data_IF_473980369419
#
_entry.id   IF_473980369419
#
_cell.length_a   1.000
_cell.length_b   1.000
_cell.length_c   1.000
_cell.angle_alpha   90.00
_cell.angle_beta   90.00
_cell.angle_gamma   90.00
#
_symmetry.space_group_name_H-M   'P 1'
#
loop_
_entity.id
_entity.type
_entity.pdbx_description
1 polymer ?
#
# COMPACT_ATOMS: atom_id res chain seq x y z
N UNK A 1 34.23 7.59 9.55
CA UNK A 1 33.31 6.87 9.40
C UNK A 1 32.18 5.99 9.11
N UNK A 2 32.46 4.74 9.99
CA UNK A 2 31.61 4.04 10.64
C UNK A 2 30.67 4.10 11.50
N UNK A 3 30.78 5.24 12.47
CA UNK A 3 29.87 6.11 13.18
C UNK A 3 28.68 6.94 12.44
N UNK A 4 28.80 7.22 11.30
CA UNK A 4 28.19 8.63 10.63
C UNK A 4 26.70 7.34 10.01
N UNK A 5 27.46 6.15 9.87
CA UNK A 5 26.64 5.52 8.63
C UNK A 5 24.81 4.77 9.67
N UNK A 6 25.26 4.53 10.81
CA UNK A 6 23.87 4.37 11.62
C UNK A 6 23.38 5.92 11.74
N UNK A 7 23.79 6.56 11.93
CA UNK A 7 22.66 8.09 12.18
C UNK A 7 22.24 8.28 11.07
N UNK A 8 23.09 8.40 9.75
CA UNK A 8 22.23 8.53 8.18
C UNK A 8 20.68 7.70 8.61
N UNK A 9 20.96 6.26 8.61
CA UNK A 9 19.90 5.03 8.70
C UNK A 9 19.07 5.87 9.73
N UNK A 10 19.16 6.18 10.98
CA UNK A 10 18.02 6.90 11.65
C UNK A 10 17.36 7.84 11.23
N UNK A 11 18.20 9.18 10.59
CA UNK A 11 17.34 10.17 9.94
C UNK A 11 17.08 9.53 8.76
N UNK A 12 17.12 8.64 8.36
CA UNK A 12 16.46 8.33 6.86
C UNK A 12 14.91 7.85 7.22
N UNK A 13 14.87 6.52 8.57
CA UNK A 13 13.88 6.01 8.58
C UNK A 13 12.69 7.47 9.32
N UNK A 14 13.48 8.56 10.05
CA UNK A 14 12.25 9.14 10.44
C UNK A 14 11.71 10.14 9.47
N UNK A 15 12.67 10.79 8.62
CA UNK A 15 11.96 11.50 7.56
C UNK A 15 11.01 10.92 6.35
N UNK A 16 11.48 9.26 6.22
CA UNK A 16 10.76 8.44 5.46
C UNK A 16 9.05 8.34 6.48
N UNK A 17 9.07 7.79 8.27
CA UNK A 17 7.88 8.38 8.56
C UNK A 17 7.29 9.51 8.91
N UNK A 18 7.67 10.62 8.81
CA UNK A 18 7.53 11.88 8.63
C UNK A 18 6.69 12.21 7.14
N UNK A 19 7.05 11.87 6.33
CA UNK A 19 6.85 11.90 5.28
C UNK A 19 5.48 11.35 4.95
N UNK A 20 5.24 9.58 5.25
CA UNK A 20 3.80 8.50 5.53
C UNK A 20 3.19 9.70 6.02
N UNK A 21 3.33 9.78 7.73
CA UNK A 21 2.36 11.15 8.57
C UNK A 21 1.83 12.39 7.47
N UNK A 22 2.54 12.80 6.79
CA UNK A 22 2.14 14.18 5.83
C UNK A 22 1.17 13.94 4.86
N UNK A 23 1.77 12.74 4.02
CA UNK A 23 0.58 12.03 2.91
C UNK A 23 -0.50 11.55 3.75
N UNK A 24 -0.76 11.00 4.95
CA UNK A 24 -2.12 10.69 5.16
C UNK A 24 -2.81 11.53 5.66
N UNK A 25 -2.11 13.05 6.20
CA UNK A 25 -2.76 14.22 6.57
C UNK A 25 -3.09 14.39 5.69
N UNK A 26 -2.57 15.17 4.55
CA UNK A 26 -3.17 15.63 3.38
C UNK A 26 -3.90 15.12 2.38
N UNK A 27 -3.86 13.30 2.82
CA UNK A 27 -4.71 12.43 2.01
C UNK A 27 -6.33 12.68 2.59
N UNK A 28 -6.25 12.76 3.90
CA UNK A 28 -7.26 12.95 5.09
C UNK A 28 -8.27 14.60 4.44
N UNK A 29 -7.28 15.20 4.60
CA UNK A 29 -7.84 16.25 4.15
C UNK A 29 -8.81 16.52 2.76
N UNK A 30 -8.00 16.01 1.88
CA UNK A 30 -8.83 15.77 0.59
C UNK A 30 -9.66 14.99 0.22
N UNK A 31 -9.77 13.84 0.99
CA UNK A 31 -11.21 13.00 1.42
C UNK A 31 -12.49 14.21 1.78
N UNK A 32 -11.89 14.92 3.05
CA UNK A 32 -13.06 15.73 3.78
C UNK A 32 -13.47 16.87 3.03
N UNK A 33 -12.68 17.20 2.00
CA UNK A 33 -12.64 18.17 1.02
C UNK A 33 -13.62 17.93 -0.02
N UNK A 34 -14.06 16.19 -0.46
CA UNK A 34 -14.49 16.02 -1.48
C UNK A 34 -13.58 15.92 -3.13
N UNK A 35 -12.46 16.41 -2.62
CA UNK A 35 -11.81 15.98 -4.01
C UNK A 35 -10.91 14.95 -4.60
N UNK A 36 -11.11 14.10 -3.42
CA UNK A 36 -10.98 12.56 -4.37
C UNK A 36 -12.37 11.79 -3.90
N UNK A 37 -12.54 11.01 -4.67
CA UNK A 37 -13.71 10.12 -4.70
C UNK A 37 -13.27 8.86 -3.80
N UNK A 38 -13.94 8.59 -2.26
CA UNK A 38 -14.02 7.88 -1.58
C UNK A 38 -13.76 6.22 -1.87
N UNK A 39 -14.18 5.97 -2.44
CA UNK A 39 -14.48 4.27 -3.32
C UNK A 39 -13.22 4.31 -4.10
N UNK A 40 -12.55 4.88 -5.04
CA UNK A 40 -11.11 5.19 -5.21
C UNK A 40 -9.91 5.25 -4.61
N UNK A 41 -9.72 5.76 -3.37
CA UNK A 41 -9.02 5.97 -2.21
C UNK A 41 -8.63 4.65 -1.44
N UNK A 42 -10.60 4.05 -1.30
CA UNK A 42 -10.38 2.78 -0.66
C UNK A 42 -10.05 1.55 -1.38
N UNK A 43 -9.77 1.72 -3.20
CA UNK A 43 -9.09 0.77 -3.35
C UNK A 43 -7.69 0.77 -3.45
N UNK A 44 -7.40 2.09 -3.41
CA UNK A 44 -5.58 2.38 -3.30
C UNK A 44 -5.40 1.87 -2.39
N UNK A 45 -6.00 1.64 -1.42
CA UNK A 45 -5.78 1.29 0.22
C UNK A 45 -5.65 -0.09 0.14
N UNK A 46 -6.00 -1.34 -0.74
CA UNK A 46 -6.24 -2.45 -0.24
C UNK A 46 -4.82 -2.75 -0.10
N UNK A 47 -3.42 -2.79 -0.93
CA UNK A 47 -2.56 -3.34 -0.68
C UNK A 47 -1.75 -3.31 0.19
N UNK A 48 -1.94 -2.13 0.95
CA UNK A 48 -1.52 -1.95 2.20
C UNK A 48 -1.96 -2.48 3.07
N UNK A 49 -3.49 -2.32 3.45
CA UNK A 49 -4.18 -3.00 4.59
C UNK A 49 -3.61 -4.65 4.42
N UNK A 50 -3.54 -5.27 3.09
CA UNK A 50 -3.23 -6.66 3.14
C UNK A 50 -1.65 -6.90 3.52
N UNK A 51 -0.85 -6.15 3.30
CA UNK A 51 0.79 -6.06 3.97
C UNK A 51 0.42 -5.87 5.05
N UNK A 52 -0.33 -5.16 5.91
CA UNK A 52 -0.25 -4.99 7.09
C UNK A 52 -1.06 -5.49 7.84
N UNK A 53 -2.00 -6.60 7.51
CA UNK A 53 -2.64 -7.03 8.08
C UNK A 53 -1.51 -9.11 7.73
N UNK A 54 -1.45 -9.51 6.76
CA UNK A 54 -0.08 -10.45 6.50
C UNK A 54 1.00 -10.23 7.79
N UNK A 55 1.63 -8.99 7.48
CA UNK A 55 2.44 -8.92 8.06
C UNK A 55 2.63 -8.93 9.97
N UNK A 56 1.60 -8.65 10.62
CA UNK A 56 0.78 -9.25 11.79
C UNK A 56 0.45 -10.12 11.92
N UNK A 57 0.08 -11.45 10.84
CA UNK A 57 -0.40 -12.44 10.94
C UNK A 57 0.94 -13.60 11.12
N UNK A 58 2.00 -13.43 9.85
CA UNK A 58 2.76 -13.65 10.01
C UNK A 58 3.77 -13.60 10.78
N UNK A 59 4.09 -12.33 11.26
CA UNK A 59 5.73 -12.02 12.34
C UNK A 59 6.64 -11.90 11.61
N UNK A 60 6.57 -12.08 9.98
CA UNK A 60 7.67 -11.72 9.46
C UNK A 60 7.26 -10.84 8.14
N UNK A 61 7.88 -9.63 8.33
CA UNK A 61 7.46 -8.59 7.38
C UNK A 61 7.94 -8.98 5.77
N UNK A 62 8.85 -9.15 5.49
CA UNK A 62 9.65 -9.74 4.26
C UNK A 62 8.60 -11.17 3.34
N UNK A 63 8.37 -11.86 4.22
CA UNK A 63 7.30 -12.88 3.81
C UNK A 63 5.69 -12.29 3.41
N UNK A 64 5.36 -11.54 4.98
CA UNK A 64 4.38 -10.94 4.21
C UNK A 64 4.36 -9.84 2.68
N UNK A 65 5.56 -8.88 2.69
CA UNK A 65 5.38 -8.07 1.43
C UNK A 65 4.90 -9.10 0.18
N UNK A 66 6.23 -10.25 0.13
CA UNK A 66 6.23 -11.03 -1.00
C UNK A 66 4.32 -12.07 -1.12
N UNK A 67 3.64 -12.05 0.07
CA UNK A 67 2.31 -12.90 -0.25
C UNK A 67 1.71 -11.88 -0.53
N UNK A 68 1.83 -10.75 -0.04
CA UNK A 68 0.96 -9.09 -0.69
C UNK A 68 1.11 -9.05 -2.27
N UNK A 69 2.32 -9.27 -3.02
CA UNK A 69 2.31 -8.77 -4.06
C UNK A 69 1.13 -10.15 -4.92
N UNK A 70 2.01 -11.43 -4.46
CA UNK A 70 1.07 -12.54 -5.10
C UNK A 70 -0.12 -12.27 -5.03
N UNK A 71 -0.86 -12.18 -4.39
CA UNK A 71 -2.11 -11.87 -3.85
C UNK A 71 -2.75 -10.72 -4.60
N UNK A 72 -2.03 -9.49 -4.68
CA UNK A 72 -2.34 -8.60 -5.69
C UNK A 72 -2.13 -9.06 -7.20
N UNK A 73 -1.70 -9.74 -7.31
CA UNK A 73 -1.32 -10.43 -8.83
C UNK A 73 -2.53 -11.05 -8.63
N UNK A 74 -2.60 -12.05 -8.50
CA UNK A 74 -3.76 -12.73 -8.76
C UNK A 74 -4.77 -12.09 -8.92
N UNK A 75 -5.78 -11.32 -7.91
CA UNK A 75 -6.80 -9.89 -8.08
C UNK A 75 -6.49 -9.29 -9.11
N UNK A 76 -4.95 -9.46 -9.69
CA UNK A 76 -5.07 -8.93 -11.10
C UNK A 76 -5.40 -9.32 -12.16
N UNK A 77 -5.23 -10.78 -12.33
CA UNK A 77 -5.59 -11.80 -12.90
C UNK A 77 -7.10 -12.10 -13.53
N UNK A 78 -7.16 -12.24 -11.64
CA UNK A 78 -8.87 -12.53 -11.81
C UNK A 78 -9.73 -10.81 -12.79
N UNK A 79 -9.14 -9.78 -12.40
CA UNK A 79 -10.23 -8.53 -12.82
C UNK A 79 -10.07 -8.57 -14.71
N UNK A 80 -8.59 -8.72 -15.01
CA UNK A 80 -8.11 -9.27 -16.59
C UNK A 80 -9.13 -10.36 -16.87
N UNK A 81 -8.81 -11.04 -16.73
CA UNK A 81 -10.00 -12.61 -17.36
C UNK A 81 -11.52 -12.05 -16.71
N UNK A 82 -11.83 -11.36 -15.91
CA UNK A 82 -13.45 -11.61 -15.44
C UNK A 82 -13.84 -10.03 -16.86
N UNK A 83 -12.99 -8.88 -17.19
CA UNK A 83 -13.47 -7.93 -17.61
C UNK A 83 -12.88 -8.32 -19.46
N UNK A 84 -12.02 -9.62 -19.55
CA UNK A 84 -11.97 -10.25 -20.82
C UNK A 84 -13.34 -10.63 -20.79
N UNK A 85 -13.76 -11.61 -19.93
CA UNK A 85 -15.13 -12.70 -20.18
C UNK A 85 -16.27 -12.01 -20.47
N UNK A 86 -16.44 -10.71 -19.41
CA UNK A 86 -17.86 -9.81 -18.98
C UNK A 86 -17.58 -9.68 -21.08
N UNK A 87 -16.66 -8.73 -21.33
CA UNK A 87 -16.60 -8.09 -22.84
C UNK A 87 -16.78 -9.08 -24.32
N UNK A 88 -17.09 -10.23 -23.59
CA UNK A 88 -17.78 -11.15 -24.42
C UNK A 88 -19.19 -11.04 -24.38
N UNK A 89 -19.85 -10.84 -23.73
CA UNK A 89 -21.17 -10.52 -23.49
C UNK A 89 -21.89 -9.41 -23.73
N UNK A 90 -21.31 -8.36 -23.77
CA UNK A 90 -21.77 -6.90 -24.05
C UNK A 90 -21.13 -6.53 -25.11
#
# INVERSE_FOLDING_TARGET
MQTFVPYAVWAIIIVICLGVIGMLAFGLRSLVQGKAQPITVGVMTVPAVILVLLGLILGNWAMAAIWTTIIMFALGMLALFSSGVWGLFT
#
